data_IF_697806396019
#
_entry.id   IF_697806396019
#
_cell.length_a   1.000
_cell.length_b   1.000
_cell.length_c   1.000
_cell.angle_alpha   90.00
_cell.angle_beta   90.00
_cell.angle_gamma   90.00
#
_symmetry.space_group_name_H-M   'P 1'
#
loop_
_entity.id
_entity.type
_entity.pdbx_description
1 polymer ?
#
# COMPACT_ATOMS: atom_id res chain seq x y z
N UNK A 1 -0.59 -22.63 2.60
CA UNK A 1 -1.32 -20.83 2.66
C UNK A 1 -0.86 -20.18 1.16
N UNK A 2 -2.02 -19.03 1.06
CA UNK A 2 -1.82 -18.11 -0.21
C UNK A 2 -0.64 -17.50 0.54
N UNK A 3 -0.22 -16.77 1.42
CA UNK A 3 1.23 -16.35 1.85
C UNK A 3 2.38 -16.59 1.58
N UNK A 4 2.29 -18.75 1.20
CA UNK A 4 4.03 -18.80 1.00
C UNK A 4 3.79 -18.39 -0.86
N UNK A 5 3.41 -17.71 -1.57
CA UNK A 5 3.81 -17.73 -2.73
C UNK A 5 4.26 -16.01 -2.44
N UNK A 6 4.54 -14.94 -1.17
CA UNK A 6 5.11 -14.19 -1.10
C UNK A 6 6.64 -14.75 -1.63
N UNK A 7 7.44 -15.92 -0.94
CA UNK A 7 8.57 -16.96 -1.30
C UNK A 7 8.85 -16.70 -2.85
N UNK A 8 7.80 -16.47 -3.95
CA UNK A 8 8.30 -16.55 -5.20
C UNK A 8 8.31 -15.43 -5.71
N UNK A 9 7.25 -14.57 -4.83
CA UNK A 9 7.56 -12.97 -5.10
C UNK A 9 9.13 -12.19 -5.14
N UNK A 10 9.16 -12.02 -3.49
CA UNK A 10 9.92 -11.18 -3.28
C UNK A 10 11.49 -11.13 -3.54
N UNK A 11 11.96 -12.53 -4.08
CA UNK A 11 13.37 -12.63 -4.85
C UNK A 11 13.41 -11.80 -5.98
N UNK A 12 12.46 -10.83 -6.56
CA UNK A 12 12.19 -10.56 -7.85
C UNK A 12 12.55 -9.10 -7.40
N UNK A 13 12.83 -8.69 -6.28
CA UNK A 13 12.53 -7.70 -5.57
C UNK A 13 14.19 -7.35 -4.88
N UNK A 14 14.94 -5.86 -4.59
CA UNK A 14 15.64 -5.99 -3.71
C UNK A 14 15.43 -5.73 -2.36
N UNK A 15 16.33 -5.38 -1.09
CA UNK A 15 16.29 -5.71 0.06
C UNK A 15 15.95 -5.18 0.65
N UNK A 16 15.50 -3.88 0.49
CA UNK A 16 15.08 -3.43 1.35
C UNK A 16 13.14 -3.22 1.16
N UNK A 17 11.90 -3.64 2.21
CA UNK A 17 10.66 -3.31 1.93
C UNK A 17 9.72 -3.07 3.63
N UNK A 18 9.31 -1.39 2.67
CA UNK A 18 8.55 -0.77 3.74
C UNK A 18 7.08 -1.72 3.87
N UNK A 19 6.95 -1.89 5.17
CA UNK A 19 5.55 -2.87 5.12
C UNK A 19 4.36 -1.77 5.45
N UNK A 20 3.47 -1.69 4.86
CA UNK A 20 2.52 -0.90 5.36
C UNK A 20 1.06 -1.89 5.85
N UNK A 21 0.68 -1.05 6.58
CA UNK A 21 -0.53 -1.69 7.11
C UNK A 21 -1.21 -0.70 8.14
N UNK A 22 -2.49 -1.06 8.33
CA UNK A 22 -3.70 -0.21 9.41
C UNK A 22 -3.34 -0.14 10.99
N UNK A 23 -4.08 -0.51 11.65
CA UNK A 23 -4.11 0.23 13.19
C UNK A 23 -3.95 -0.94 13.83
N UNK A 24 -3.38 -2.07 13.40
CA UNK A 24 -2.87 -3.10 14.01
C UNK A 24 -3.95 -4.27 14.24
N UNK A 25 -5.13 -4.34 13.18
CA UNK A 25 -5.63 -5.67 13.60
C UNK A 25 -5.03 -7.15 12.94
N UNK A 26 -3.90 -7.10 11.83
CA UNK A 26 -3.09 -8.29 11.52
C UNK A 26 -1.88 -8.84 12.47
N UNK A 27 -1.91 -7.86 13.38
CA UNK A 27 -1.11 -8.03 14.70
C UNK A 27 -1.81 -8.87 15.45
N UNK A 28 -3.36 -8.33 15.83
CA UNK A 28 -4.38 -9.43 16.47
C UNK A 28 -4.55 -10.69 15.75
N UNK A 29 -4.83 -10.88 14.32
CA UNK A 29 -4.96 -12.38 14.10
C UNK A 29 -3.37 -12.71 13.36
N UNK A 30 -2.39 -12.59 13.52
CA UNK A 30 -1.13 -13.03 13.43
C UNK A 30 -0.66 -13.15 11.61
N UNK A 31 -0.89 -12.40 11.14
CA UNK A 31 -1.20 -12.48 9.85
C UNK A 31 0.13 -10.97 9.73
N UNK A 32 0.49 -10.22 10.61
CA UNK A 32 1.62 -9.30 10.81
C UNK A 32 2.90 -10.44 10.98
N UNK A 33 3.06 -11.70 12.29
CA UNK A 33 4.12 -12.11 12.41
C UNK A 33 4.40 -13.19 11.03
N UNK A 34 3.27 -13.78 10.32
CA UNK A 34 3.91 -14.26 9.55
C UNK A 34 4.41 -13.89 8.30
N UNK A 35 3.63 -12.84 7.79
CA UNK A 35 4.35 -11.51 6.81
C UNK A 35 5.93 -11.37 7.37
N UNK A 36 6.21 -11.23 8.51
CA UNK A 36 7.32 -10.69 9.17
C UNK A 36 8.40 -11.82 8.68
N UNK A 37 7.91 -13.17 9.38
CA UNK A 37 8.84 -14.30 9.36
C UNK A 37 9.26 -14.34 7.75
N UNK A 38 8.08 -14.34 6.50
CA UNK A 38 8.52 -14.77 5.02
C UNK A 38 9.61 -13.37 4.91
N UNK A 39 9.30 -12.52 5.49
CA UNK A 39 10.74 -11.06 4.88
C UNK A 39 11.64 -11.45 5.28
N UNK A 40 11.74 -11.76 6.87
CA UNK A 40 12.95 -12.36 7.62
C UNK A 40 13.72 -13.38 7.02
N UNK A 41 13.02 -14.42 6.09
CA UNK A 41 13.33 -15.89 5.97
C UNK A 41 14.27 -15.91 4.32
N UNK A 42 13.08 -13.96 3.65
CA UNK A 42 14.38 -14.02 2.33
C UNK A 42 15.19 -12.96 2.48
N UNK A 43 15.20 -12.75 3.43
CA UNK A 43 16.91 -11.98 4.19
C UNK A 43 16.23 -10.07 3.65
N UNK A 44 15.11 -10.06 3.96
CA UNK A 44 14.64 -8.28 3.44
C UNK A 44 14.68 -7.71 4.78
N UNK A 45 14.96 -6.33 4.75
CA UNK A 45 15.04 -5.59 5.33
C UNK A 45 14.00 -4.73 5.89
N UNK A 46 13.01 -4.77 6.42
CA UNK A 46 11.56 -4.09 7.25
C UNK A 46 11.88 -2.36 7.81
N UNK A 47 10.85 -2.25 6.86
CA UNK A 47 10.87 -0.65 6.95
C UNK A 47 9.48 -0.49 7.47
N UNK A 48 9.11 -0.55 9.03
CA UNK A 48 8.14 -0.30 9.41
C UNK A 48 7.04 1.03 9.05
N UNK A 49 6.07 0.63 8.64
CA UNK A 49 4.92 2.06 8.11
C UNK A 49 3.78 1.65 8.39
N UNK A 50 3.21 1.76 9.64
CA UNK A 50 2.26 1.30 10.70
C UNK A 50 1.00 2.32 10.83
N UNK A 51 0.08 2.05 11.14
CA UNK A 51 -1.11 3.19 11.20
C UNK A 51 -1.63 4.23 10.63
N UNK A 52 -1.57 3.22 9.18
CA UNK A 52 -2.54 3.78 8.10
C UNK A 52 -4.11 3.75 8.26
N UNK A 53 -4.44 4.71 8.68
CA UNK A 53 -5.98 4.94 8.85
C UNK A 53 -6.82 4.93 7.69
N UNK A 54 -8.15 4.92 7.68
CA UNK A 54 -9.35 4.59 7.16
C UNK A 54 -9.35 5.74 6.13
N UNK A 55 -9.26 6.38 4.95
CA UNK A 55 -8.84 7.58 4.16
C UNK A 55 -7.52 7.97 4.75
N UNK A 56 -6.46 7.60 4.08
CA UNK A 56 -5.31 7.93 4.23
C UNK A 56 -5.18 9.26 4.04
N UNK A 57 -3.97 10.11 4.70
CA UNK A 57 -3.97 12.15 5.29
C UNK A 57 -2.89 12.07 4.30
N UNK A 58 -2.40 13.63 3.60
CA UNK A 58 -1.57 14.21 3.07
C UNK A 58 -0.36 14.06 4.01
N UNK A 59 -0.79 14.53 5.29
CA UNK A 59 0.55 13.72 6.10
C UNK A 59 1.37 13.25 6.21
N UNK A 60 0.32 11.52 6.22
CA UNK A 60 0.56 10.06 6.54
C UNK A 60 1.21 9.80 5.37
N UNK A 61 1.03 10.45 3.91
CA UNK A 61 1.81 10.28 2.37
C UNK A 61 3.17 10.93 2.52
N UNK A 62 3.10 12.39 2.94
CA UNK A 62 4.62 12.67 3.08
C UNK A 62 5.24 12.25 4.33
N UNK A 63 4.92 11.37 5.36
CA UNK A 63 5.87 10.90 6.31
C UNK A 63 6.43 9.52 5.35
N UNK A 64 5.13 8.38 4.65
CA UNK A 64 5.56 7.41 4.66
C UNK A 64 6.63 7.52 2.85
N UNK A 65 6.26 8.48 2.07
CA UNK A 65 7.43 9.31 1.13
C UNK A 65 8.93 9.48 1.26
N UNK A 66 8.89 10.18 2.62
CA UNK A 66 10.23 10.16 3.41
C UNK A 66 10.52 9.17 3.73
N UNK A 67 9.77 8.16 4.25
CA UNK A 67 10.84 6.91 5.14
C UNK A 67 11.34 6.22 4.11
N UNK A 68 10.35 5.74 2.67
CA UNK A 68 10.97 5.38 1.64
C UNK A 68 12.09 5.59 0.71
N UNK A 69 12.49 6.90 0.22
CA UNK A 69 13.30 7.71 -0.14
C UNK A 69 14.52 7.71 0.67
N UNK A 70 14.48 7.94 2.10
CA UNK A 70 15.77 7.81 2.74
C UNK A 70 16.25 6.54 3.63
N UNK A 71 15.42 5.14 3.23
CA UNK A 71 15.69 3.87 3.39
C UNK A 71 15.86 3.58 1.80
N UNK A 72 15.91 4.22 1.27
CA UNK A 72 16.06 3.70 -0.63
C UNK A 72 15.16 2.02 -0.69
N UNK A 73 14.12 2.45 -0.75
CA UNK A 73 13.29 1.01 -0.89
C UNK A 73 13.05 0.71 -1.78
N UNK A 74 12.69 -0.77 -1.95
CA UNK A 74 12.91 -1.33 -3.06
C UNK A 74 11.30 -2.03 -3.35
N UNK A 75 10.70 -1.87 -2.52
CA UNK A 75 9.28 -2.70 -2.48
C UNK A 75 8.71 -1.97 -1.52
N UNK A 76 7.54 -1.64 -1.76
CA UNK A 76 6.35 -1.69 -0.71
C UNK A 76 5.26 -2.62 -0.40
N UNK A 77 5.23 -3.33 0.49
CA UNK A 77 3.83 -4.34 1.06
C UNK A 77 3.40 -3.61 1.52
N UNK A 78 1.67 -3.57 1.22
CA UNK A 78 0.58 -3.16 1.84
C UNK A 78 0.10 -4.44 2.12
N UNK A 79 -0.28 -4.40 3.89
CA UNK A 79 -1.10 -5.57 4.10
C UNK A 79 -1.83 -5.11 4.70
N UNK A 80 -3.13 -4.82 4.40
CA UNK A 80 -4.84 -4.27 4.44
C UNK A 80 -5.91 -4.37 3.54
N UNK A 81 -6.54 -3.77 3.92
CA UNK A 81 -7.62 -3.68 2.84
C UNK A 81 -7.28 -2.15 1.76
N UNK A 82 -8.43 -1.51 1.20
CA UNK A 82 -8.11 -0.81 -0.27
C UNK A 82 -7.59 0.75 0.51
N UNK A 83 -7.92 1.06 2.17
CA UNK A 83 -6.80 2.22 2.48
C UNK A 83 -5.54 1.97 2.21
N UNK A 84 -4.99 0.94 2.11
CA UNK A 84 -3.61 0.26 2.50
C UNK A 84 -3.00 0.24 1.25
N UNK A 85 -3.70 0.04 0.32
CA UNK A 85 -3.49 -0.27 -1.08
C UNK A 85 -3.07 1.24 -2.05
N UNK A 86 -4.41 1.61 -1.72
CA UNK A 86 -4.24 3.72 -2.42
C UNK A 86 -3.17 4.32 -1.83
N UNK A 87 -2.79 4.22 -0.38
CA UNK A 87 -1.83 4.71 0.54
C UNK A 87 -0.45 4.26 -0.19
N UNK A 88 -0.04 2.93 -0.17
CA UNK A 88 1.24 2.37 -0.93
C UNK A 88 1.70 3.19 -2.09
N UNK A 89 0.42 2.67 -3.09
CA UNK A 89 0.62 3.46 -4.53
C UNK A 89 0.60 4.73 -4.11
N UNK A 90 0.24 5.64 -3.78
CA UNK A 90 0.23 7.24 -3.12
C UNK A 90 1.92 7.30 -3.01
N UNK A 91 2.20 6.58 -1.86
CA UNK A 91 4.08 6.50 -1.31
C UNK A 91 4.62 6.45 -2.64
N UNK A 92 4.39 5.05 -3.67
CA UNK A 92 5.51 4.60 -4.46
C UNK A 92 5.37 5.71 -5.64
N UNK A 93 4.58 6.52 -6.40
CA UNK A 93 4.91 7.63 -6.99
C UNK A 93 5.24 8.69 -6.07
N UNK A 94 5.17 8.76 -5.07
CA UNK A 94 5.71 10.40 -4.05
C UNK A 94 7.14 10.58 -3.76
N UNK A 95 7.46 9.45 -3.22
CA UNK A 95 9.10 9.09 -2.82
C UNK A 95 10.28 9.74 -3.82
N UNK A 96 10.15 9.61 -5.00
CA UNK A 96 10.92 10.27 -5.35
C UNK A 96 10.57 11.17 -6.75
N UNK A 97 9.10 11.80 -6.05
CA UNK A 97 8.71 13.10 -6.90
C UNK A 97 9.77 14.34 -6.39
N UNK A 98 9.50 15.32 -7.52
CA UNK A 98 10.73 16.27 -7.60
C UNK A 98 9.81 17.31 -6.94
N UNK A 99 8.66 17.25 -7.26
CA UNK A 99 7.59 18.30 -6.63
C UNK A 99 6.82 17.90 -5.66
N UNK A 100 5.83 18.76 -5.17
CA UNK A 100 5.03 18.45 -3.79
C UNK A 100 3.45 17.58 -4.50
N UNK A 101 3.81 16.18 -4.29
CA UNK A 101 2.80 15.06 -4.62
C UNK A 101 1.66 15.42 -4.25
N UNK A 102 1.01 15.94 -3.40
CA UNK A 102 -0.34 16.39 -3.09
C UNK A 102 -1.07 17.53 -4.27
N UNK A 103 0.10 18.55 -4.43
CA UNK A 103 -0.45 19.89 -5.60
C UNK A 103 -0.46 19.15 -6.96
N UNK A 104 0.73 18.47 -7.05
CA UNK A 104 1.02 17.59 -8.70
C UNK A 104 -0.08 16.62 -8.95
N UNK A 105 -0.41 15.97 -8.27
CA UNK A 105 -1.21 14.35 -8.44
C UNK A 105 -2.92 14.97 -8.52
N UNK A 106 -3.04 15.59 -7.28
CA UNK A 106 -4.34 15.67 -6.55
C UNK A 106 -5.06 16.53 -6.43
N UNK A 107 -3.89 17.68 -6.80
CA UNK A 107 -4.87 19.53 -7.48
C UNK A 107 -4.76 19.50 -8.63
N UNK A 108 -3.56 18.75 -9.73
CA UNK A 108 -3.72 19.54 -10.74
C UNK A 108 -3.91 18.39 -11.40
N UNK A 109 -3.76 17.07 -11.21
CA UNK A 109 -4.31 15.86 -11.63
C UNK A 109 -3.31 15.28 -13.12
N UNK A 110 -2.32 15.89 -12.94
CA UNK A 110 -0.89 15.40 -13.36
C UNK A 110 -0.71 14.03 -13.33
N UNK A 111 0.04 13.44 -14.45
CA UNK A 111 0.13 11.89 -14.35
C UNK A 111 1.75 12.12 -13.99
N UNK A 112 2.01 10.90 -13.19
CA UNK A 112 3.66 10.99 -13.02
C UNK A 112 4.56 10.60 -13.92
N UNK A 113 5.33 11.61 -14.52
CA UNK A 113 6.44 11.74 -15.34
C UNK A 113 7.32 10.33 -15.64
N UNK A 114 7.29 10.24 -17.02
CA UNK A 114 8.02 9.24 -17.66
C UNK A 114 9.32 8.81 -17.02
N UNK A 115 10.36 10.14 -16.16
CA UNK A 115 11.72 9.95 -15.71
C UNK A 115 11.66 9.57 -13.86
N UNK A 116 10.52 9.87 -13.33
CA UNK A 116 10.17 9.46 -12.00
C UNK A 116 10.25 8.07 -11.86
N UNK A 117 11.16 7.83 -10.87
CA UNK A 117 11.00 5.97 -10.25
C UNK A 117 10.22 5.74 -9.60
N UNK A 118 9.26 4.94 -9.84
CA UNK A 118 7.79 4.05 -9.36
C UNK A 118 8.73 3.28 -8.54
N UNK A 119 8.26 3.18 -7.06
CA UNK A 119 8.41 1.76 -6.16
C UNK A 119 7.33 1.24 -6.65
N UNK A 120 7.82 -0.31 -6.73
CA UNK A 120 7.15 -1.50 -6.77
C UNK A 120 6.31 -1.73 -5.44
N UNK A 121 4.97 -2.18 -5.99
CA UNK A 121 4.16 -2.08 -4.70
C UNK A 121 3.00 -3.54 -4.76
N UNK A 122 3.66 -4.59 -3.60
CA UNK A 122 2.43 -5.48 -3.68
C UNK A 122 1.88 -5.81 -2.75
N UNK A 123 0.45 -5.98 -2.76
CA UNK A 123 -0.62 -6.26 -1.88
C UNK A 123 -0.81 -7.55 -0.92
N UNK A 124 -1.31 -7.96 0.23
CA UNK A 124 -1.79 -9.17 0.65
C UNK A 124 -3.01 -8.70 0.94
N UNK A 125 -4.33 -8.98 0.93
CA UNK A 125 -5.24 -8.59 1.12
C UNK A 125 -6.22 -9.00 2.31
N UNK A 126 -6.85 -8.14 3.26
CA UNK A 126 -7.53 -8.70 4.44
C UNK A 126 -8.67 -8.37 4.13
N UNK A 127 -9.17 -7.30 3.06
CA UNK A 127 -10.43 -7.15 2.96
C UNK A 127 -10.78 -7.06 1.76
N UNK A 128 -11.97 -7.52 1.05
CA UNK A 128 -12.45 -7.41 -0.37
C UNK A 128 -13.47 -6.03 -0.59
N UNK A 129 -13.64 -5.88 -1.88
CA UNK A 129 -14.31 -5.21 -2.37
C UNK A 129 -14.23 -3.60 -3.16
N UNK A 130 -12.78 -3.20 -2.90
CA UNK A 130 -12.14 -1.93 -3.49
C UNK A 130 -11.66 -2.09 -4.82
N UNK A 131 -10.99 -3.37 -5.20
CA UNK A 131 -10.22 -3.75 -6.65
C UNK A 131 -9.13 -3.13 -6.58
N UNK A 132 -8.66 -2.22 -5.17
CA UNK A 132 -7.18 -1.46 -5.03
C UNK A 132 -5.72 -1.82 -5.37
N UNK A 133 -6.02 -3.36 -5.39
CA UNK A 133 -4.91 -4.62 -5.36
C UNK A 133 -4.48 -4.53 -7.04
N UNK A 134 -5.54 -4.28 -7.54
CA UNK A 134 -5.66 -4.44 -9.77
C UNK A 134 -5.82 -3.42 -10.26
N UNK A 135 -5.92 -2.20 -9.68
CA UNK A 135 -5.73 -0.85 -10.21
C UNK A 135 -4.84 0.37 -10.10
N UNK A 136 -4.96 1.25 -10.91
CA UNK A 136 -3.57 2.74 -10.74
C UNK A 136 -4.65 3.58 -9.71
N UNK A 137 -6.01 3.43 -9.29
CA UNK A 137 -6.49 4.67 -8.47
C UNK A 137 -5.72 4.34 -7.13
N UNK A 138 -5.36 5.94 -6.37
CA UNK A 138 -5.80 6.02 -5.24
C UNK A 138 -5.61 7.48 -4.69
N UNK A 139 -6.56 7.09 -3.51
CA UNK A 139 -7.66 8.13 -2.72
C UNK A 139 -6.83 8.81 -1.63
N UNK A 140 -6.53 10.00 -1.70
CA UNK A 140 -6.00 11.10 -0.44
C UNK A 140 -6.56 12.26 -0.31
N UNK A 141 -6.52 12.00 0.98
CA UNK A 141 -7.49 13.12 2.57
C UNK A 141 -6.69 14.09 2.61
N UNK A 142 -7.09 15.40 2.47
CA UNK A 142 -6.40 16.51 2.89
C UNK A 142 -7.40 17.16 3.78
N UNK A 143 -7.33 16.82 5.28
CA UNK A 143 -7.78 17.26 6.58
C UNK A 143 -8.63 18.51 6.66
N UNK A 144 -6.90 19.85 6.02
CA UNK A 144 -6.35 21.00 6.37
C UNK A 144 -8.28 21.79 5.28
N UNK A 145 -8.04 20.89 3.88
CA UNK A 145 -8.87 21.72 3.39
C UNK A 145 -9.82 21.04 3.05
N UNK A 146 -10.28 19.76 3.57
CA UNK A 146 -11.62 19.06 3.40
C UNK A 146 -11.91 18.38 2.43
N UNK A 147 -10.61 18.06 1.38
CA UNK A 147 -11.00 17.49 0.51
C UNK A 147 -10.20 16.32 0.28
N UNK A 148 -11.17 15.21 -0.08
CA UNK A 148 -10.89 13.78 -0.37
C UNK A 148 -10.72 13.49 -1.72
N UNK A 149 -9.68 13.03 -2.32
CA UNK A 149 -9.73 13.24 -3.46
C UNK A 149 -9.00 12.02 -4.02
N UNK A 150 -9.41 11.11 -4.91
CA UNK A 150 -8.95 9.92 -6.01
C UNK A 150 -8.33 10.51 -7.62
N UNK A 151 -6.89 9.75 -7.82
CA UNK A 151 -6.95 10.22 -8.89
C UNK A 151 -6.51 9.05 -9.48
N UNK A 152 -6.95 8.12 -10.71
CA UNK A 152 -6.40 7.19 -11.47
C UNK A 152 -4.92 7.17 -12.15
N UNK A 153 -4.38 6.51 -12.03
CA UNK A 153 -2.56 6.82 -12.77
C UNK A 153 -2.55 5.55 -13.36
N UNK A 154 -2.13 5.70 -14.50
CA UNK A 154 -1.74 4.58 -16.09
C UNK A 154 -1.08 3.02 -15.16
N UNK A 155 -1.29 2.34 -15.55
CA UNK A 155 -0.42 1.27 -15.72
C UNK A 155 0.76 0.79 -14.87
N UNK A 156 1.54 1.69 -14.61
CA UNK A 156 2.68 1.55 -14.43
C UNK A 156 3.04 1.91 -12.39
N UNK A 157 1.70 2.36 -12.08
CA UNK A 157 0.76 2.73 -10.48
C UNK A 157 0.49 1.37 -10.14
N UNK A 158 -0.21 0.49 -10.76
CA UNK A 158 -0.76 -0.94 -10.57
C UNK A 158 0.22 -1.94 -9.88
N UNK A 159 -0.43 -2.44 -8.54
CA UNK A 159 0.44 -3.06 -7.81
C UNK A 159 0.98 -4.39 -8.67
N UNK A 160 2.20 -5.04 -8.40
CA UNK A 160 2.99 -6.02 -9.45
C UNK A 160 2.13 -6.87 -8.84
N UNK A 161 1.81 -7.52 -8.09
CA UNK A 161 1.01 -8.70 -7.18
C UNK A 161 0.06 -8.35 -6.36
N UNK A 162 -0.71 -9.53 -6.13
CA UNK A 162 -2.02 -9.34 -5.06
C UNK A 162 -1.60 -11.17 -4.50
N UNK A 163 -2.06 -11.07 -3.04
CA UNK A 163 -2.18 -12.42 -2.37
C UNK A 163 -3.53 -12.11 -2.02
N UNK A 164 -4.25 -12.98 -1.97
CA UNK A 164 -5.66 -12.99 -1.74
C UNK A 164 -5.98 -14.27 -1.23
N UNK A 165 -5.77 -14.58 0.12
CA UNK A 165 -6.47 -15.02 1.14
C UNK A 165 -8.00 -14.88 1.43
N UNK A 166 -9.00 -15.82 1.43
CA UNK A 166 -10.06 -15.73 2.10
C UNK A 166 -10.50 -15.86 3.37
N UNK A 167 -9.29 -16.96 3.93
CA UNK A 167 -9.61 -17.12 5.65
C UNK A 167 -9.12 -15.59 5.91
N UNK A 168 -8.29 -14.62 5.54
CA UNK A 168 -8.17 -13.30 6.26
C UNK A 168 -8.99 -12.18 6.28
N UNK A 169 -9.91 -12.61 6.21
CA UNK A 169 -11.77 -12.04 6.09
C UNK A 169 -12.26 -12.46 6.72
N UNK A 170 -11.96 -13.71 7.43
CA UNK A 170 -13.18 -14.33 8.26
C UNK A 170 -13.30 -13.57 9.70
N UNK A 171 -12.46 -12.60 10.18
CA UNK A 171 -12.43 -11.56 11.24
C UNK A 171 -13.40 -10.59 11.00
N UNK A 172 -13.55 -10.41 9.73
CA UNK A 172 -14.19 -9.04 9.25
C UNK A 172 -15.99 -9.43 9.78
N UNK A 173 -16.39 -8.10 10.52
CA UNK A 173 -18.06 -8.39 10.67
C UNK A 173 -18.93 -8.65 9.72
N UNK A 174 -20.02 -9.25 9.73
CA UNK A 174 -21.22 -9.44 8.63
C UNK A 174 -21.74 -8.74 7.68
N UNK A 175 -21.82 -6.87 8.48
CA UNK A 175 -22.17 -5.75 7.71
C UNK A 175 -20.83 -5.29 6.63
N UNK A 176 -19.23 -5.46 7.14
CA UNK A 176 -18.76 -5.56 6.14
C UNK A 176 -18.38 -6.28 5.08
N UNK A 177 -18.63 -7.11 5.33
CA UNK A 177 -18.15 -8.25 4.41
C UNK A 177 -19.33 -8.14 3.16
N UNK A 178 -20.87 -8.47 3.83
CA UNK A 178 -21.80 -7.49 2.54
C UNK A 178 -21.76 -6.56 2.16
N UNK A 179 -20.78 -4.81 2.41
CA UNK A 179 -20.83 -3.93 2.41
C UNK A 179 -19.89 -4.35 1.18
N UNK A 180 -18.98 -5.03 0.87
CA UNK A 180 -17.58 -5.73 0.04
C UNK A 180 -18.04 -6.74 -1.27
N UNK A 181 -19.63 -7.19 -1.19
CA UNK A 181 -20.39 -7.46 -1.93
C UNK A 181 -20.79 -6.63 -2.97
N UNK A 182 -21.62 -5.30 -2.36
CA UNK A 182 -22.41 -4.01 -3.28
C UNK A 182 -21.67 -3.13 -3.66
#
# INVERSE_FOLDING_TARGET
DSLNYLNEELPRYGKTVQLVYGGGSIKKNGIYDKVVDILKANGKVIVEDGGVMPNPTVEKLYEGAKLAKEANVDLILAVGGGSCCDYAKAVSISAHCKEDPWEKYYLKFEDVDADTKIIPVGCVLTMVGTGSEMNGGAVITNPKSKLKIGHVFGDRVFPKFAILNPTFTYSLPKYQMAAGFY
#
